data_IF_939665438869
#
_entry.id   IF_939665438869
#
_cell.length_a   1.000
_cell.length_b   1.000
_cell.length_c   1.000
_cell.angle_alpha   90.00
_cell.angle_beta   90.00
_cell.angle_gamma   90.00
#
_symmetry.space_group_name_H-M   'P 1'
#
loop_
_entity.id
_entity.type
_entity.pdbx_description
1 polymer ?
#
# COMPACT_ATOMS: atom_id res chain seq x y z
N UNK A 1 -11.95 13.57 5.84
CA UNK A 1 -11.94 12.33 4.92
C UNK A 1 -11.26 11.92 4.40
N UNK A 2 -11.01 10.26 4.96
CA UNK A 2 -9.72 9.66 5.06
C UNK A 2 -9.83 9.58 3.34
N UNK A 3 -8.60 9.61 2.23
CA UNK A 3 -8.46 9.29 0.99
C UNK A 3 -7.82 8.43 1.11
N UNK A 4 -8.52 6.94 0.52
CA UNK A 4 -8.02 5.68 0.29
C UNK A 4 -7.61 5.86 -1.34
N UNK A 5 -6.64 5.57 -1.27
CA UNK A 5 -5.56 5.72 -2.44
C UNK A 5 -6.11 5.24 -3.48
N UNK A 6 -6.63 5.58 -4.62
CA UNK A 6 -6.91 4.78 -5.68
C UNK A 6 -5.62 4.35 -6.16
N UNK A 7 -5.33 3.04 -6.97
CA UNK A 7 -4.31 2.18 -7.78
C UNK A 7 -4.05 3.79 -8.35
N UNK A 8 -2.89 3.49 -9.23
CA UNK A 8 -2.20 4.32 -10.14
C UNK A 8 -2.09 4.15 -11.71
N UNK A 9 -2.71 2.40 -11.54
CA UNK A 9 -2.49 1.79 -12.59
C UNK A 9 -4.00 1.28 -13.13
N UNK A 10 -5.20 1.48 -12.46
CA UNK A 10 -6.54 0.92 -12.44
C UNK A 10 -7.38 1.96 -11.49
N UNK A 11 -8.70 1.60 -11.42
CA UNK A 11 -9.99 2.04 -10.75
C UNK A 11 -9.89 1.29 -9.65
N UNK A 12 -8.91 0.11 -9.11
CA UNK A 12 -9.19 -0.07 -8.02
C UNK A 12 -8.61 0.40 -6.55
N UNK A 13 -9.24 0.71 -5.01
CA UNK A 13 -9.17 1.28 -4.50
C UNK A 13 -8.77 1.00 -3.21
N UNK A 14 -7.74 0.09 -3.28
CA UNK A 14 -7.20 -0.72 -1.52
C UNK A 14 -7.24 0.28 -0.66
N UNK A 15 -7.92 -1.05 0.56
CA UNK A 15 -7.90 0.16 1.30
C UNK A 15 -7.09 0.24 2.33
N UNK A 16 -5.95 -0.48 2.42
CA UNK A 16 -5.06 -0.93 3.44
C UNK A 16 -3.52 -0.31 2.69
N UNK A 17 -2.21 -0.01 2.82
CA UNK A 17 -0.92 -0.15 2.89
C UNK A 17 -0.45 -1.36 1.63
N UNK A 18 -0.57 -2.24 3.00
CA UNK A 18 -0.66 -3.74 2.02
C UNK A 18 -1.00 -4.26 1.22
N UNK A 19 -2.93 -4.17 1.30
CA UNK A 19 -3.75 -4.27 0.13
C UNK A 19 -3.06 -4.05 -1.33
N UNK A 20 -2.78 -2.41 -1.29
CA UNK A 20 -2.40 -1.45 -2.04
C UNK A 20 -1.29 -2.32 -2.80
N UNK A 21 -0.08 -2.41 -2.03
CA UNK A 21 1.34 -3.05 -2.64
C UNK A 21 1.11 -4.60 -3.17
N UNK A 22 -0.10 -5.02 -2.76
CA UNK A 22 -0.24 -6.22 -3.10
C UNK A 22 -1.22 -6.46 -4.45
N UNK A 23 -1.70 -5.31 -4.57
CA UNK A 23 -2.57 -5.14 -5.44
C UNK A 23 -1.53 -5.21 -6.24
N UNK A 24 -0.64 -3.92 -6.83
CA UNK A 24 0.38 -3.79 -7.85
C UNK A 24 1.34 -5.06 -7.81
N UNK A 25 1.55 -5.79 -6.87
CA UNK A 25 2.45 -6.41 -7.32
C UNK A 25 1.40 -8.29 -8.56
N UNK A 26 -0.02 -8.37 -7.36
CA UNK A 26 -0.36 -9.28 -8.48
C UNK A 26 -0.74 -8.71 -9.68
N UNK A 27 -1.55 -8.31 -9.59
CA UNK A 27 -2.08 -7.70 -10.74
C UNK A 27 -1.09 -6.91 -12.05
N UNK A 28 -0.44 -5.58 -11.88
CA UNK A 28 0.04 -5.18 -12.24
C UNK A 28 1.51 -5.64 -12.38
N UNK A 29 2.32 -6.54 -11.68
CA UNK A 29 3.38 -7.11 -11.71
C UNK A 29 4.71 -5.56 -11.21
N UNK A 30 4.22 -5.01 -10.30
CA UNK A 30 4.38 -3.33 -10.59
C UNK A 30 4.65 -3.53 -8.75
N UNK A 31 5.32 -2.44 -8.39
CA UNK A 31 5.71 -1.78 -6.74
C UNK A 31 5.66 -0.34 -6.83
N UNK A 32 5.97 -0.03 -5.44
CA UNK A 32 5.48 1.47 -5.60
C UNK A 32 6.93 2.10 -5.40
N UNK A 33 8.01 1.23 -5.52
CA UNK A 33 9.49 1.79 -5.89
C UNK A 33 9.81 2.23 -7.17
N UNK A 34 8.84 1.42 -8.17
CA UNK A 34 9.58 1.42 -9.55
C UNK A 34 8.51 2.38 -10.05
N UNK A 35 7.54 3.15 -9.66
CA UNK A 35 6.31 3.94 -9.78
C UNK A 35 7.17 5.65 -8.66
N UNK A 36 8.09 5.19 -8.52
CA UNK A 36 9.25 6.27 -7.08
C UNK A 36 7.93 6.99 -6.25
N UNK A 37 6.67 5.96 -6.08
CA UNK A 37 5.99 6.16 -4.94
C UNK A 37 5.67 5.81 -3.22
N UNK A 38 5.62 6.28 -2.56
CA UNK A 38 5.60 5.19 -1.35
C UNK A 38 3.93 5.60 -0.65
N UNK A 39 3.67 5.25 0.20
CA UNK A 39 2.86 4.72 1.31
C UNK A 39 2.73 5.23 2.33
N UNK A 40 1.85 6.21 3.07
CA UNK A 40 2.03 6.29 4.72
C UNK A 40 1.28 5.44 5.44
N UNK A 41 1.04 4.80 6.13
CA UNK A 41 0.48 3.78 7.30
C UNK A 41 -0.69 4.55 7.82
N UNK A 42 -1.75 4.77 8.41
CA UNK A 42 -2.34 5.62 9.65
C UNK A 42 -1.65 5.71 10.81
N UNK A 43 -0.59 4.73 11.08
CA UNK A 43 0.41 4.82 11.94
C UNK A 43 1.77 5.65 12.38
N UNK A 44 1.68 6.20 10.84
CA UNK A 44 2.59 7.47 10.13
C UNK A 44 4.30 6.52 9.99
N UNK A 45 4.14 4.89 9.73
CA UNK A 45 5.35 4.12 9.01
C UNK A 45 5.05 4.48 7.33
N UNK A 46 5.79 4.47 6.92
CA UNK A 46 6.60 4.93 5.16
C UNK A 46 6.27 3.32 5.07
N UNK A 47 5.70 2.71 4.23
CA UNK A 47 5.86 1.36 3.19
C UNK A 47 6.18 1.48 1.65
N UNK A 48 7.49 1.37 1.16
CA UNK A 48 8.04 1.34 -0.11
C UNK A 48 7.75 0.24 -0.87
N UNK A 49 8.02 -1.13 -0.04
CA UNK A 49 7.47 -2.27 -0.80
C UNK A 49 6.14 -2.98 -0.26
N UNK A 50 6.00 -4.54 -1.11
CA UNK A 50 5.47 -5.41 -0.44
C UNK A 50 6.19 -6.11 1.05
N UNK A 51 7.27 -6.45 0.83
CA UNK A 51 7.77 -6.77 2.08
C UNK A 51 7.81 -5.63 3.58
N UNK A 52 8.31 -4.60 3.25
CA UNK A 52 7.70 -3.72 4.20
C UNK A 52 6.32 -3.52 4.58
N UNK A 53 5.67 -3.64 3.81
CA UNK A 53 3.90 -3.30 4.15
C UNK A 53 3.57 -4.54 5.02
N UNK A 54 3.78 -5.70 4.30
CA UNK A 54 3.74 -7.11 4.71
C UNK A 54 4.41 -7.13 6.47
N UNK A 55 5.85 -7.11 6.49
CA UNK A 55 6.48 -7.11 7.70
C UNK A 55 5.58 -5.90 9.10
N UNK A 56 5.18 -4.72 8.86
CA UNK A 56 4.55 -3.82 9.84
C UNK A 56 2.88 -4.24 9.46
N UNK A 57 2.21 -4.91 8.75
CA UNK A 57 1.03 -5.37 9.01
C UNK A 57 1.09 -6.29 10.04
N UNK A 58 1.69 -6.91 10.47
CA UNK A 58 1.60 -7.72 11.55
C UNK A 58 1.59 -6.97 12.92
N UNK A 59 2.66 -5.55 13.12
CA UNK A 59 2.58 -4.71 14.02
C UNK A 59 1.37 -3.87 13.87
N UNK A 60 0.78 -3.19 13.18
CA UNK A 60 -0.51 -2.54 13.28
C UNK A 60 -1.85 -2.75 12.83
N UNK A 61 -1.98 -3.99 12.79
CA UNK A 61 -3.98 -4.62 12.68
C UNK A 61 -4.33 -4.33 11.12
N UNK A 62 -3.41 -3.76 10.47
CA UNK A 62 -3.99 -3.81 9.07
C UNK A 62 -4.84 -2.16 9.11
N UNK A 63 -4.56 -1.38 10.37
CA UNK A 63 -5.88 -0.46 9.92
C UNK A 63 -5.44 0.54 8.97
N UNK A 64 -6.39 1.01 8.64
CA UNK A 64 -6.68 1.97 7.18
C UNK A 64 -5.74 3.23 7.33
N UNK A 65 -5.80 3.56 5.84
CA UNK A 65 -5.03 5.14 5.74
C UNK A 65 -5.35 5.93 6.36
#
# INVERSE_FOLDING_TARGET
MINTPQCILCEVHPTTVYGYANHLHKQHKSTLKAHRIFLICACGIEARSDRSSRNHNGECDGRQF
#
